data_IF_423295789927
#
_entry.id   IF_423295789927
#
_cell.length_a   1.000
_cell.length_b   1.000
_cell.length_c   1.000
_cell.angle_alpha   90.00
_cell.angle_beta   90.00
_cell.angle_gamma   90.00
#
_symmetry.space_group_name_H-M   'P 1'
#
loop_
_entity.id
_entity.type
_entity.pdbx_description
1 polymer ?
#
# COMPACT_ATOMS: atom_id res chain seq x y z
N UNK A 1 0.86 12.53 -1.24
CA UNK A 1 -0.18 12.53 -0.22
C UNK A 1 0.00 12.24 1.08
N UNK A 2 -0.76 12.83 1.89
CA UNK A 2 -0.60 12.36 3.70
C UNK A 2 -0.95 11.61 4.10
N UNK A 3 -0.08 11.13 4.68
CA UNK A 3 -0.70 9.66 5.86
C UNK A 3 -2.29 10.27 6.43
N UNK A 4 -3.17 9.41 6.30
CA UNK A 4 -4.53 9.65 6.75
C UNK A 4 -4.61 9.86 8.50
N UNK A 5 -5.29 10.67 9.16
CA UNK A 5 -5.44 10.57 10.11
C UNK A 5 -5.82 8.87 10.90
N UNK A 6 -5.49 8.72 11.77
CA UNK A 6 -6.19 7.54 12.79
C UNK A 6 -7.52 7.46 12.54
N UNK A 7 -8.27 6.31 12.16
CA UNK A 7 -9.14 6.56 12.19
C UNK A 7 -10.05 6.30 10.97
N UNK A 8 -9.01 7.09 9.89
CA UNK A 8 -9.89 7.76 8.53
C UNK A 8 -8.67 7.06 7.55
N UNK A 9 -9.82 6.64 6.49
CA UNK A 9 -9.40 6.06 5.21
C UNK A 9 -8.69 6.59 4.23
N UNK A 10 -8.00 6.23 3.33
CA UNK A 10 -7.41 6.49 2.32
C UNK A 10 -8.05 7.43 1.55
N UNK A 11 -8.63 8.61 1.09
CA UNK A 11 -9.45 8.90 0.18
C UNK A 11 -9.61 8.92 -1.02
N UNK A 12 -8.06 8.28 -1.36
CA UNK A 12 -7.86 7.80 -3.08
C UNK A 12 -7.94 6.37 -3.48
N UNK A 13 -7.44 5.14 -2.11
CA UNK A 13 -7.20 4.08 -2.33
C UNK A 13 -7.93 3.54 -1.16
N UNK A 14 -8.76 4.50 -0.21
CA UNK A 14 -9.53 3.06 0.66
C UNK A 14 -9.17 2.38 1.70
N UNK A 15 -7.80 2.58 1.47
CA UNK A 15 -7.18 1.69 2.58
C UNK A 15 -6.75 2.09 3.98
N UNK A 16 -6.61 1.62 5.15
CA UNK A 16 -6.38 2.02 6.15
C UNK A 16 -5.05 2.86 6.34
N UNK A 17 -4.87 3.63 7.48
CA UNK A 17 -3.99 3.86 8.25
C UNK A 17 -2.95 3.07 8.41
N UNK A 18 -3.13 1.88 9.21
CA UNK A 18 -2.24 0.60 9.26
C UNK A 18 -1.29 0.34 8.57
N UNK A 19 -2.84 -0.25 7.16
CA UNK A 19 -1.83 -1.06 5.85
C UNK A 19 -0.88 0.32 5.49
N UNK A 20 -1.69 1.22 5.71
CA UNK A 20 -0.62 2.02 4.46
C UNK A 20 0.69 2.12 5.85
N UNK A 21 1.08 2.29 6.34
CA UNK A 21 1.83 2.20 7.72
C UNK A 21 2.88 0.94 7.43
N UNK A 22 2.01 -0.14 7.07
CA UNK A 22 2.51 -1.27 6.82
C UNK A 22 3.48 -1.28 5.53
N UNK A 23 2.71 -0.73 4.52
CA UNK A 23 3.46 -0.48 3.36
C UNK A 23 4.82 0.23 3.08
N UNK A 24 4.67 1.35 4.02
CA UNK A 24 6.00 2.41 3.97
C UNK A 24 7.08 2.61 5.21
N UNK A 25 6.57 1.54 6.25
CA UNK A 25 7.53 1.32 6.97
C UNK A 25 7.78 0.07 6.97
N UNK A 26 9.25 0.29 7.48
CA UNK A 26 9.66 -1.22 7.84
C UNK A 26 8.87 -1.68 9.08
N UNK A 27 8.45 -3.31 8.80
CA UNK A 27 7.49 -4.08 10.20
C UNK A 27 8.00 -5.88 9.69
N UNK A 28 7.76 -6.03 10.88
CA UNK A 28 7.42 -7.90 10.18
C UNK A 28 6.76 -8.22 9.16
N UNK A 29 5.41 -7.43 8.79
CA UNK A 29 5.05 -7.71 7.91
C UNK A 29 5.43 -7.71 6.34
N UNK A 30 6.34 -6.50 6.19
CA UNK A 30 7.32 -6.56 5.23
C UNK A 30 8.20 -6.92 5.25
N UNK A 31 8.95 -8.04 6.11
CA UNK A 31 10.57 -8.21 6.45
C UNK A 31 11.34 -6.79 6.48
N UNK A 32 11.06 -5.56 6.98
CA UNK A 32 11.31 -5.04 7.21
C UNK A 32 12.04 -4.14 5.94
N UNK A 33 11.09 -4.66 4.65
CA UNK A 33 11.33 -4.11 3.41
C UNK A 33 10.37 -3.14 2.82
N UNK A 34 9.93 -1.68 3.40
CA UNK A 34 9.36 -0.94 2.49
C UNK A 34 9.16 -0.96 1.35
N UNK A 35 7.73 -1.71 0.69
CA UNK A 35 7.35 -1.59 -0.90
C UNK A 35 6.98 -0.10 -1.26
N UNK A 36 6.81 0.49 -0.25
CA UNK A 36 6.37 2.19 -1.24
C UNK A 36 6.77 2.59 -0.58
N UNK A 37 7.43 4.19 -1.79
CA UNK A 37 8.22 5.04 -1.19
C UNK A 37 7.56 6.47 0.04
N UNK A 38 8.01 6.21 0.97
CA UNK A 38 7.50 7.70 1.96
C UNK A 38 8.87 8.60 2.35
N UNK A 39 8.28 10.06 3.07
CA UNK A 39 9.40 10.91 3.55
C UNK A 39 8.77 11.05 4.71
N UNK A 40 9.38 12.02 5.86
CA UNK A 40 9.12 12.42 7.15
C UNK A 40 9.46 13.83 6.57
N UNK A 41 8.71 14.86 6.47
CA UNK A 41 8.60 16.48 6.52
C UNK A 41 8.35 16.77 7.67
N UNK A 42 9.59 17.36 8.52
CA UNK A 42 9.47 17.79 9.99
C UNK A 42 9.91 19.66 9.51
N UNK A 43 9.33 20.09 10.69
CA UNK A 43 9.56 21.69 10.39
C UNK A 43 10.66 22.02 11.49
N UNK A 44 11.61 23.27 11.59
CA UNK A 44 11.85 23.36 12.34
C UNK A 44 11.01 23.42 13.76
N UNK A 45 11.90 23.14 14.75
CA UNK A 45 11.21 23.09 15.91
C UNK A 45 9.89 22.70 16.64
N UNK A 46 8.90 21.85 15.20
CA UNK A 46 7.95 21.16 15.57
C UNK A 46 8.45 19.57 16.54
N UNK A 47 7.05 18.86 17.54
CA UNK A 47 7.84 17.73 18.16
C UNK A 47 7.56 16.65 16.88
N UNK A 48 7.03 16.65 16.36
CA UNK A 48 6.69 15.60 15.35
C UNK A 48 6.76 15.93 13.60
N UNK A 49 7.16 14.86 13.04
CA UNK A 49 6.91 15.43 11.62
C UNK A 49 5.28 14.51 10.85
N UNK A 50 5.31 15.12 9.79
CA UNK A 50 4.38 14.83 8.79
C UNK A 50 5.02 13.66 7.88
N UNK A 51 4.50 12.33 7.93
CA UNK A 51 4.98 11.30 6.96
C UNK A 51 3.75 11.99 5.88
N UNK A 52 4.83 11.72 4.69
CA UNK A 52 4.22 11.79 2.99
C UNK A 52 4.52 10.13 2.35
N UNK A 53 3.54 10.37 1.71
CA UNK A 53 3.43 9.09 0.55
C UNK A 53 3.75 9.33 -0.80
N UNK A 54 4.73 8.88 -1.52
CA UNK A 54 4.89 8.77 -2.67
C UNK A 54 3.80 8.08 -3.39
N UNK A 55 2.99 8.93 -4.27
CA UNK A 55 2.03 8.35 -5.03
C UNK A 55 1.81 7.89 -5.87
N UNK A 56 3.01 7.87 -6.92
CA UNK A 56 3.21 6.77 -8.26
C UNK A 56 3.90 5.02 -7.79
N UNK A 57 4.85 5.61 -6.72
CA UNK A 57 5.53 4.15 -5.85
C UNK A 57 4.20 3.50 -5.31
N UNK A 58 2.80 4.27 -4.26
CA UNK A 58 1.74 3.49 -4.40
C UNK A 58 0.72 3.19 -5.05
N UNK A 59 0.55 3.13 -6.43
CA UNK A 59 -0.03 2.91 -7.41
C UNK A 59 1.12 1.94 -7.92
N UNK A 60 1.61 2.08 -8.26
CA UNK A 60 2.22 1.10 -9.14
C UNK A 60 2.86 -0.33 -8.18
N UNK A 61 2.37 -0.51 -6.75
CA UNK A 61 2.11 -1.61 -6.20
C UNK A 61 1.57 -2.14 -6.36
N UNK A 62 0.14 -1.25 -6.16
CA UNK A 62 -1.55 -1.90 -5.97
C UNK A 62 -1.88 -1.96 -7.61
N UNK A 63 -1.01 -1.19 -8.67
CA UNK A 63 -1.35 -2.14 -10.30
C UNK A 63 -0.50 -3.63 -10.04
N UNK A 64 0.72 -3.56 -9.97
CA UNK A 64 1.42 -4.93 -9.93
C UNK A 64 0.59 -6.12 -9.08
N UNK A 65 -0.15 -5.33 -7.95
CA UNK A 65 -1.27 -6.93 -6.90
C UNK A 65 -2.47 -7.22 -7.88
N UNK A 66 -3.07 -5.97 -8.62
CA UNK A 66 -4.65 -6.16 -9.46
C UNK A 66 -3.88 -7.07 -10.66
N UNK A 67 -2.43 -7.20 -11.39
CA UNK A 67 -1.81 -7.77 -12.80
C UNK A 67 -1.70 -9.17 -11.93
N UNK A 68 -1.35 -9.58 -10.97
CA UNK A 68 -1.01 -10.99 -10.03
C UNK A 68 -2.36 -11.28 -9.80
N UNK A 69 -3.17 -10.86 -9.19
CA UNK A 69 -4.79 -11.30 -9.00
C UNK A 69 -5.37 -11.86 -10.24
N UNK A 70 -5.01 -11.02 -11.60
CA UNK A 70 -6.01 -11.69 -12.81
C UNK A 70 -4.96 -12.63 -13.59
N UNK A 71 -3.86 -12.71 -13.25
CA UNK A 71 -3.54 -13.87 -13.62
C UNK A 71 -3.54 -15.27 -13.05
N UNK A 72 -4.25 -15.33 -11.97
CA UNK A 72 -4.55 -16.57 -11.27
C UNK A 72 -5.81 -16.74 -11.16
N UNK A 73 -6.01 -16.04 -11.53
CA UNK A 73 -8.38 -16.37 -12.08
C UNK A 73 -8.47 -17.02 -13.32
N UNK A 74 -7.68 -17.08 -14.07
CA UNK A 74 -7.98 -18.40 -15.19
C UNK A 74 -7.55 -19.60 -15.31
N UNK A 75 -6.93 -19.92 -14.19
CA UNK A 75 -6.07 -21.49 -14.13
C UNK A 75 -7.34 -22.77 -13.65
N UNK A 76 -8.58 -22.06 -12.88
CA UNK A 76 -9.33 -22.37 -12.76
C UNK A 76 -10.93 -23.24 -13.11
N UNK A 77 -10.71 -22.39 -14.28
CA UNK A 77 -11.73 -22.36 -15.31
C UNK A 77 -12.15 -23.72 -16.65
N UNK A 78 -10.69 -23.98 -16.45
CA UNK A 78 -10.57 -24.91 -17.49
C UNK A 78 -10.87 -26.39 -17.64
N UNK A 79 -10.96 -26.54 -15.94
CA UNK A 79 -11.52 -28.46 -15.57
C UNK A 79 -12.67 -29.05 -15.41
N UNK A 80 -13.40 -28.53 -15.56
CA UNK A 80 -14.99 -28.31 -15.25
C UNK A 80 -15.92 -28.93 -16.31
N UNK A 81 -15.35 -28.79 -17.48
CA UNK A 81 -16.27 -28.55 -18.50
C UNK A 81 -15.71 -29.69 -19.70
N UNK A 82 -16.10 -31.20 -18.89
CA UNK A 82 -15.35 -32.17 -19.95
C UNK A 82 -16.23 -33.54 -18.50
N UNK A 83 -17.58 -33.09 -18.61
CA UNK A 83 -18.89 -34.39 -18.41
C UNK A 83 -19.91 -34.58 -19.45
#
# INVERSE_FOLDING_TARGET
MRLPKAGVKCPYTGLSRTTLNELCLPCAANDFRPVIRSAVVKRRGALRGVRLINVDSLFAHLNHLADQATAETHECRDADNQA
#
